data_IF_542365862100
#
_entry.id   IF_542365862100
#
_cell.length_a   1.000
_cell.length_b   1.000
_cell.length_c   1.000
_cell.angle_alpha   90.00
_cell.angle_beta   90.00
_cell.angle_gamma   90.00
#
_symmetry.space_group_name_H-M   'P 1'
#
loop_
_entity.id
_entity.type
_entity.pdbx_description
1 polymer ?
#
# COMPACT_ATOMS: atom_id res chain seq x y z
N UNK A 1 -3.09 12.11 -4.10
CA UNK A 1 -2.11 10.91 -3.63
C UNK A 1 -0.80 10.83 -3.14
N UNK A 2 -0.46 10.11 -2.49
CA UNK A 2 1.31 10.25 -2.01
C UNK A 2 2.02 9.46 -2.92
N UNK A 3 2.82 10.63 -3.78
CA UNK A 3 3.97 10.35 -4.84
C UNK A 3 5.29 10.24 -4.27
N UNK A 4 5.63 10.63 -2.64
CA UNK A 4 7.04 10.57 -1.96
C UNK A 4 7.41 9.36 -2.53
N UNK A 5 8.95 9.29 -1.89
CA UNK A 5 9.53 7.87 -1.47
C UNK A 5 8.79 7.43 -0.33
N UNK A 6 8.63 6.28 -0.27
CA UNK A 6 8.97 5.33 -1.07
C UNK A 6 7.91 4.75 -1.97
N UNK A 7 6.19 5.55 -2.16
CA UNK A 7 5.50 5.59 -3.13
C UNK A 7 5.84 5.81 -4.52
N UNK A 8 6.39 6.30 -4.68
CA UNK A 8 7.13 6.59 -6.15
C UNK A 8 7.88 5.25 -6.89
N UNK A 9 8.38 4.07 -6.10
CA UNK A 9 8.45 2.60 -6.68
C UNK A 9 7.60 1.71 -6.45
N UNK A 10 6.64 1.51 -5.27
CA UNK A 10 5.76 0.72 -4.99
C UNK A 10 4.58 1.38 -4.73
N UNK A 11 2.98 0.88 -5.07
CA UNK A 11 1.84 1.31 -5.16
C UNK A 11 1.93 0.95 -3.25
N UNK A 12 2.33 -0.36 -2.59
CA UNK A 12 2.32 -0.66 -0.93
C UNK A 12 2.99 -0.86 -0.54
N UNK A 13 4.27 0.24 -0.21
CA UNK A 13 6.03 -0.33 -0.01
C UNK A 13 5.59 -0.85 0.84
N UNK A 14 5.01 -0.43 2.19
CA UNK A 14 4.90 -1.10 3.75
C UNK A 14 4.19 -2.91 3.39
N UNK A 15 3.46 -3.24 2.51
CA UNK A 15 2.93 -4.58 2.29
C UNK A 15 3.98 -5.69 1.88
N UNK A 16 4.70 -4.82 0.56
CA UNK A 16 5.85 -5.52 0.01
C UNK A 16 7.09 -5.71 1.14
N UNK A 17 7.56 -4.76 1.63
CA UNK A 17 8.46 -4.76 2.46
C UNK A 17 8.11 -5.52 3.56
N UNK A 18 7.64 -5.50 4.24
CA UNK A 18 7.29 -6.29 5.56
C UNK A 18 7.52 -8.00 5.02
N UNK A 19 6.36 -8.24 3.98
CA UNK A 19 6.79 -9.54 3.20
C UNK A 19 8.00 -10.10 2.76
N UNK A 20 9.12 -9.28 1.97
CA UNK A 20 10.47 -9.51 2.45
C UNK A 20 11.28 -9.58 3.41
N UNK A 21 10.66 -8.77 4.63
CA UNK A 21 11.61 -9.02 5.85
C UNK A 21 10.85 -10.54 6.30
N UNK A 22 9.96 -10.84 6.46
CA UNK A 22 9.85 -12.34 6.10
C UNK A 22 10.17 -13.51 5.95
N UNK A 23 9.73 -13.00 4.21
CA UNK A 23 10.65 -14.30 3.50
C UNK A 23 12.60 -14.24 3.98
N UNK A 24 13.14 -12.85 4.20
CA UNK A 24 14.22 -13.21 4.37
C UNK A 24 15.07 -13.69 6.13
N UNK A 25 13.93 -13.56 6.77
CA UNK A 25 14.15 -14.82 7.96
C UNK A 25 13.81 -15.73 7.84
N UNK A 26 12.50 -16.54 6.58
CA UNK A 26 12.46 -17.50 6.73
C UNK A 26 14.16 -18.25 5.85
N UNK A 27 14.20 -17.26 5.14
CA UNK A 27 15.73 -18.19 4.28
C UNK A 27 17.14 -18.04 5.02
N UNK A 28 16.98 -17.22 6.28
CA UNK A 28 17.98 -17.01 7.48
C UNK A 28 17.37 -18.39 7.77
N UNK A 29 16.42 -18.97 8.23
CA UNK A 29 16.15 -20.17 9.03
C UNK A 29 16.61 -21.57 7.88
N UNK A 30 16.61 -21.23 6.81
CA UNK A 30 16.70 -22.18 6.19
C UNK A 30 14.97 -23.29 6.18
N UNK A 31 14.23 -23.35 6.82
CA UNK A 31 13.33 -23.29 6.99
C UNK A 31 11.94 -23.41 6.28
N UNK A 32 11.27 -24.27 5.32
CA UNK A 32 10.29 -24.08 4.35
C UNK A 32 8.97 -23.80 4.95
N UNK A 33 8.70 -24.14 6.44
CA UNK A 33 7.30 -23.73 6.82
C UNK A 33 7.22 -22.52 6.80
N UNK A 34 8.88 -21.34 6.86
CA UNK A 34 8.82 -20.29 7.35
C UNK A 34 8.56 -19.37 5.31
N UNK A 35 8.70 -20.15 4.67
CA UNK A 35 8.51 -19.55 3.26
C UNK A 35 6.80 -19.80 2.88
N UNK A 36 6.29 -20.67 3.24
CA UNK A 36 5.02 -20.75 3.40
C UNK A 36 4.13 -20.06 4.09
N UNK A 37 4.15 -19.51 5.27
CA UNK A 37 4.05 -18.69 6.17
C UNK A 37 4.21 -17.15 5.25
N UNK A 38 5.05 -17.17 4.50
CA UNK A 38 5.13 -15.82 3.91
C UNK A 38 4.57 -15.95 2.81
N UNK A 39 4.17 -16.33 2.31
CA UNK A 39 3.30 -16.91 1.19
C UNK A 39 1.76 -16.78 1.55
N UNK A 40 1.82 -17.11 2.83
CA UNK A 40 0.15 -16.72 3.69
C UNK A 40 -0.01 -15.71 3.59
N UNK A 41 0.91 -14.82 4.51
CA UNK A 41 0.76 -13.37 5.13
C UNK A 41 0.72 -12.62 3.36
N UNK A 42 1.43 -12.80 2.38
CA UNK A 42 1.54 -12.01 0.91
C UNK A 42 0.33 -12.46 0.55
N UNK A 43 -0.73 -13.26 0.37
CA UNK A 43 -2.02 -13.22 -0.10
C UNK A 43 -3.02 -12.34 0.77
N UNK A 44 -2.90 -12.73 2.16
CA UNK A 44 -3.64 -11.85 3.07
C UNK A 44 -3.50 -10.69 2.92
N UNK A 45 -2.28 -9.68 2.79
CA UNK A 45 -1.91 -8.25 1.94
C UNK A 45 -2.74 -8.12 0.72
N UNK A 46 -2.20 -8.86 -0.16
CA UNK A 46 -3.34 -8.58 -1.50
C UNK A 46 -4.52 -8.44 -1.29
N UNK A 47 -5.50 -9.57 -0.81
CA UNK A 47 -6.88 -9.50 -0.34
C UNK A 47 -6.81 -8.31 -0.16
N UNK A 48 -5.88 -7.72 1.29
CA UNK A 48 -6.44 -6.35 2.00
C UNK A 48 -6.54 -5.05 0.92
N UNK A 49 -5.74 -5.06 0.18
CA UNK A 49 -5.09 -4.05 -0.68
C UNK A 49 -6.81 -4.15 -1.89
N UNK A 50 -7.00 -5.11 -2.41
CA UNK A 50 -8.35 -5.06 -3.00
C UNK A 50 -9.19 -4.25 -2.51
N UNK A 51 -9.63 -4.14 -1.01
CA UNK A 51 -10.14 -3.13 -0.59
C UNK A 51 -9.96 -1.70 -0.07
N UNK A 52 -8.67 -1.54 0.73
CA UNK A 52 -8.00 -0.72 0.88
C UNK A 52 -7.76 0.14 0.09
N UNK A 53 -6.98 -0.12 -1.24
CA UNK A 53 -7.15 1.22 -2.85
C UNK A 53 -8.39 1.53 -3.15
N UNK A 54 -9.53 0.82 -3.03
CA UNK A 54 -10.12 1.92 -3.52
C UNK A 54 -10.84 2.79 -2.92
N UNK A 55 -11.06 2.31 -1.59
CA UNK A 55 -11.32 3.57 0.11
C UNK A 55 -10.11 4.81 -0.04
N UNK A 56 -9.38 4.01 -0.39
CA UNK A 56 -7.89 5.24 0.07
C UNK A 56 -7.92 6.14 -1.05
N UNK A 57 -8.28 5.74 -2.76
CA UNK A 57 -8.57 6.20 -3.88
C UNK A 57 -9.75 7.03 -3.68
N UNK A 58 -10.79 6.83 -2.75
CA UNK A 58 -11.90 7.66 -2.49
C UNK A 58 -11.57 8.94 -1.78
N UNK A 59 -10.88 8.39 -0.78
CA UNK A 59 -10.73 10.17 -0.13
C UNK A 59 -9.61 11.04 -0.79
N UNK A 60 -8.71 10.41 -1.64
CA UNK A 60 -7.39 11.57 -2.53
C UNK A 60 -8.87 12.02 -3.20
N UNK A 61 -9.64 11.35 -4.02
CA UNK A 61 -10.33 11.78 -5.28
C UNK A 61 -11.57 12.75 -4.40
N UNK A 62 -12.21 13.17 -3.28
CA UNK A 62 -12.48 13.80 -2.54
C UNK A 62 -12.09 14.95 -1.79
N UNK A 63 -10.90 14.72 -1.71
CA UNK A 63 -9.86 15.39 -1.09
C UNK A 63 -9.47 16.70 -2.36
N UNK A 64 -9.64 16.34 -3.77
CA UNK A 64 -8.95 17.10 -4.54
C UNK A 64 -10.77 17.85 -5.36
N UNK A 65 -11.42 17.14 -4.90
CA UNK A 65 -12.85 17.85 -5.27
C UNK A 65 -13.05 19.03 -4.35
N UNK A 66 -12.88 19.12 -3.16
CA UNK A 66 -12.80 19.93 -2.17
C UNK A 66 -11.70 21.23 -2.19
N UNK A 67 -10.41 20.83 -2.53
CA UNK A 67 -9.64 21.29 -3.13
C UNK A 67 -9.88 22.39 -3.99
N UNK A 68 -10.49 22.06 -5.56
CA UNK A 68 -10.85 22.65 -6.49
C UNK A 68 -11.95 23.24 -6.61
N UNK A 69 -13.17 23.01 -5.52
CA UNK A 69 -14.07 24.53 -5.23
C UNK A 69 -13.36 25.30 -4.30
N UNK A 70 -12.66 24.74 -3.59
CA UNK A 70 -11.96 26.22 -2.82
C UNK A 70 -11.22 27.39 -3.92
N UNK A 71 -10.55 26.65 -4.63
CA UNK A 71 -9.77 27.57 -5.65
C UNK A 71 -10.78 28.63 -6.28
N UNK A 72 -11.55 27.68 -6.61
CA UNK A 72 -12.61 28.36 -7.92
C UNK A 72 -13.58 29.60 -6.91
N UNK A 73 -13.54 29.62 -6.00
CA UNK A 73 -14.18 30.53 -4.67
C UNK A 73 -13.28 31.77 -4.50
N UNK A 74 -11.75 31.64 -4.53
CA UNK A 74 -11.42 31.97 -4.36
C UNK A 74 -10.49 33.48 -5.50
N UNK A 75 -10.72 33.29 -6.50
CA UNK A 75 -10.72 33.54 -7.86
C UNK A 75 -12.06 34.52 -8.66
N UNK A 76 -13.04 34.41 -7.70
CA UNK A 76 -14.10 35.62 -7.81
C UNK A 76 -13.73 36.21 -6.94
#
# INVERSE_FOLDING_TARGET
>A
MVTGFPFNVSSAPMYYGSTMSFLGTALWWGKPAGVLLTVEVLVVYLLALRFEDPFTAGIYAKRERERSAKKGKKGL
#
